data_IF_909651018404
#
_entry.id   IF_909651018404
#
_cell.length_a   1.000
_cell.length_b   1.000
_cell.length_c   1.000
_cell.angle_alpha   90.00
_cell.angle_beta   90.00
_cell.angle_gamma   90.00
#
_symmetry.space_group_name_H-M   'P 1'
#
loop_
_entity.id
_entity.type
_entity.pdbx_description
1 polymer ?
#
# COMPACT_ATOMS: atom_id res chain seq x y z
N UNK A 1 4.42 15.33 -14.52
CA UNK A 1 5.54 14.06 -14.50
C UNK A 1 6.82 14.41 -13.91
N UNK A 2 6.83 13.73 -12.68
CA UNK A 2 8.14 13.09 -12.08
C UNK A 2 9.27 12.37 -12.53
N UNK A 3 10.85 12.68 -12.75
CA UNK A 3 11.66 11.89 -13.51
C UNK A 3 12.62 11.59 -12.26
N UNK A 4 12.88 10.15 -11.68
CA UNK A 4 13.68 9.65 -10.97
C UNK A 4 14.66 9.22 -11.22
N UNK A 5 15.79 9.06 -11.03
CA UNK A 5 17.46 8.66 -11.19
C UNK A 5 18.01 8.24 -10.23
N UNK A 6 18.28 6.81 -10.27
CA UNK A 6 18.47 5.93 -9.13
C UNK A 6 19.85 5.60 -9.61
N UNK A 7 21.07 6.03 -8.90
CA UNK A 7 22.51 5.74 -8.50
C UNK A 7 22.75 4.10 -7.88
N UNK A 8 23.88 3.39 -8.18
CA UNK A 8 24.56 2.91 -7.90
C UNK A 8 23.94 0.96 -7.24
N UNK A 9 22.74 0.88 -8.30
CA UNK A 9 22.35 0.06 -8.56
C UNK A 9 23.09 -1.36 -8.95
N UNK A 10 23.06 -2.02 -7.77
CA UNK A 10 24.15 -3.67 -7.90
C UNK A 10 23.65 -3.76 -9.22
N UNK A 11 24.71 -4.38 -9.84
CA UNK A 11 24.12 -4.76 -11.42
C UNK A 11 23.29 -6.60 -11.29
N UNK A 12 22.94 -7.06 -9.90
CA UNK A 12 21.83 -8.41 -9.97
C UNK A 12 21.03 -7.97 -9.95
N UNK A 13 20.98 -6.79 -9.32
CA UNK A 13 19.43 -6.28 -9.40
C UNK A 13 18.76 -5.04 -10.43
N UNK A 14 19.54 -5.28 -10.96
CA UNK A 14 19.67 -4.23 -12.46
C UNK A 14 18.98 -5.31 -13.66
N UNK A 15 20.00 -6.48 -13.73
CA UNK A 15 19.56 -7.70 -14.16
C UNK A 15 18.28 -8.54 -13.94
N UNK A 16 18.08 -8.83 -12.57
CA UNK A 16 16.54 -9.22 -12.30
C UNK A 16 15.10 -8.75 -12.83
N UNK A 17 15.73 -7.08 -12.61
CA UNK A 17 14.53 -6.00 -13.31
C UNK A 17 14.03 -6.21 -14.56
N UNK A 18 15.51 -6.52 -15.37
CA UNK A 18 15.46 -6.55 -17.04
C UNK A 18 14.68 -7.74 -17.53
N UNK A 19 15.09 -8.71 -16.56
CA UNK A 19 14.41 -10.06 -16.62
C UNK A 19 12.51 -9.56 -16.77
N UNK A 20 12.38 -9.78 -15.29
CA UNK A 20 10.93 -9.44 -14.89
C UNK A 20 10.25 -8.62 -15.72
N UNK A 21 11.26 -7.62 -15.96
CA UNK A 21 10.24 -6.59 -17.18
C UNK A 21 10.29 -6.97 -18.71
N UNK A 22 11.27 -7.54 -19.45
CA UNK A 22 10.66 -8.57 -20.20
C UNK A 22 9.86 -9.69 -20.22
N UNK A 23 9.75 -10.09 -19.01
CA UNK A 23 8.82 -11.53 -18.78
C UNK A 23 7.12 -10.54 -18.79
N UNK A 24 7.20 -9.53 -17.94
CA UNK A 24 5.74 -9.05 -18.28
C UNK A 24 5.28 -7.67 -19.45
N UNK A 25 6.56 -8.08 -20.65
CA UNK A 25 6.50 -7.52 -21.94
C UNK A 25 6.02 -5.94 -21.78
N UNK A 26 7.12 -5.59 -20.86
CA UNK A 26 7.44 -3.81 -20.17
C UNK A 26 8.64 -3.88 -20.53
N UNK A 27 8.94 -2.07 -20.96
CA UNK A 27 9.83 -1.39 -20.65
C UNK A 27 10.54 -1.41 -19.56
N UNK A 28 11.81 -1.57 -19.13
CA UNK A 28 12.64 -1.52 -17.50
C UNK A 28 11.67 -0.57 -16.89
N UNK A 29 11.85 0.69 -17.63
CA UNK A 29 12.00 2.23 -16.91
C UNK A 29 10.16 2.45 -16.72
N UNK A 30 9.09 1.53 -17.23
CA UNK A 30 7.71 1.10 -17.19
C UNK A 30 7.61 0.16 -15.68
N UNK A 31 7.99 -1.07 -15.69
CA UNK A 31 8.03 -2.17 -15.04
C UNK A 31 8.24 -1.57 -13.43
N UNK A 32 9.78 -0.39 -13.53
CA UNK A 32 10.10 0.11 -12.06
C UNK A 32 9.10 0.94 -11.42
N UNK A 33 8.59 1.76 -12.31
CA UNK A 33 7.68 3.09 -12.04
C UNK A 33 6.64 2.39 -11.13
N UNK A 34 6.12 1.14 -12.14
CA UNK A 34 4.56 0.57 -11.74
C UNK A 34 4.77 0.00 -10.16
N UNK A 35 6.31 -0.93 -10.08
CA UNK A 35 6.44 -1.08 -8.90
C UNK A 35 7.32 0.03 -7.57
N UNK A 36 7.61 0.76 -8.23
CA UNK A 36 7.41 2.09 -7.16
C UNK A 36 5.58 3.14 -6.89
N UNK A 37 4.65 2.74 -7.78
CA UNK A 37 3.28 3.25 -7.70
C UNK A 37 3.18 2.25 -6.67
N UNK A 38 3.09 1.15 -7.02
CA UNK A 38 2.80 -0.21 -6.19
C UNK A 38 3.53 0.12 -4.37
N UNK A 39 4.37 0.37 -4.44
CA UNK A 39 4.96 1.07 -2.95
C UNK A 39 4.72 2.09 -1.95
N UNK A 40 4.16 3.13 -3.01
CA UNK A 40 3.45 4.36 -2.74
C UNK A 40 1.95 3.79 -2.32
N UNK A 41 1.77 3.39 -3.15
CA UNK A 41 0.03 3.23 -2.96
C UNK A 41 -0.35 2.24 -1.34
N UNK A 42 0.80 1.49 -0.46
CA UNK A 42 1.03 1.22 0.56
C UNK A 42 1.20 2.30 2.06
N UNK A 43 0.17 2.64 2.39
CA UNK A 43 0.34 3.38 3.52
C UNK A 43 1.80 2.85 4.53
N UNK A 44 2.61 3.57 5.23
CA UNK A 44 3.53 3.10 6.36
C UNK A 44 2.48 3.37 7.73
N UNK A 45 2.98 2.36 8.56
CA UNK A 45 2.30 2.12 10.01
C UNK A 45 2.66 3.81 10.73
N UNK A 46 3.23 4.77 10.23
CA UNK A 46 3.29 6.21 11.17
C UNK A 46 1.78 6.94 10.31
N UNK A 47 1.96 6.91 8.78
CA UNK A 47 0.62 7.38 8.33
C UNK A 47 -0.91 6.61 8.76
N UNK A 48 -0.31 5.35 8.84
CA UNK A 48 -1.96 5.13 9.41
C UNK A 48 -2.83 5.26 10.93
N UNK A 49 -1.55 5.46 11.45
CA UNK A 49 -1.62 5.96 12.86
C UNK A 49 -2.30 6.93 13.12
N UNK A 50 -1.54 8.22 12.14
CA UNK A 50 -1.85 9.71 12.35
C UNK A 50 -3.15 9.59 11.22
N UNK A 51 -3.98 8.49 10.58
CA UNK A 51 -5.48 9.01 9.54
C UNK A 51 -6.03 8.51 10.84
N UNK A 52 -5.96 7.35 11.33
CA UNK A 52 -6.44 6.95 12.94
C UNK A 52 -6.99 7.79 13.94
N UNK A 53 -5.75 8.78 14.33
CA UNK A 53 -6.00 9.80 15.47
C UNK A 53 -6.62 10.91 14.27
N UNK A 54 -6.81 11.32 13.54
CA UNK A 54 -7.22 12.36 12.94
C UNK A 54 -9.15 11.96 12.52
N UNK A 55 -9.39 10.32 12.71
CA UNK A 55 -10.64 9.96 12.05
C UNK A 55 -11.54 10.57 12.86
N UNK A 56 -12.30 11.53 13.11
CA UNK A 56 -13.66 11.49 13.69
C UNK A 56 -14.47 10.13 13.50
N UNK A 57 -14.92 9.18 14.89
CA UNK A 57 -15.28 8.03 15.58
C UNK A 57 -16.71 8.41 16.52
N UNK A 58 -17.22 9.47 16.67
CA UNK A 58 -18.10 9.93 16.75
C UNK A 58 -19.90 9.84 16.26
N UNK A 59 -19.94 9.09 15.24
CA UNK A 59 -20.81 8.33 14.65
C UNK A 59 -20.66 6.98 14.29
N UNK A 60 -19.51 6.27 14.92
CA UNK A 60 -19.29 4.62 15.62
C UNK A 60 -20.33 4.16 16.67
N UNK A 61 -20.52 3.15 15.87
CA UNK A 61 -21.55 2.47 16.77
C UNK A 61 -21.46 2.26 18.60
N UNK A 62 -22.44 2.65 19.18
CA UNK A 62 -22.47 3.02 20.97
C UNK A 62 -22.02 1.16 21.59
N UNK A 63 -21.43 1.22 22.89
CA UNK A 63 -21.42 0.10 23.72
C UNK A 63 -22.65 -0.94 23.21
N UNK A 64 -24.10 -0.44 23.51
CA UNK A 64 -25.15 -0.62 23.77
C UNK A 64 -25.35 -1.43 22.06
N UNK A 65 -25.44 -0.82 21.62
CA UNK A 65 -25.90 -1.29 20.04
C UNK A 65 -24.52 -2.48 19.63
N UNK A 66 -23.74 -2.63 20.17
CA UNK A 66 -22.50 -3.62 19.64
C UNK A 66 -23.18 -4.61 20.95
N UNK A 67 -23.40 -4.78 22.07
CA UNK A 67 -23.63 -5.59 22.59
C UNK A 67 -25.17 -6.36 22.30
N UNK A 68 -26.24 -5.70 21.84
CA UNK A 68 -27.34 -6.10 20.93
C UNK A 68 -27.31 -7.00 20.03
N UNK A 69 -26.09 -6.44 18.90
CA UNK A 69 -25.78 -6.89 17.76
C UNK A 69 -25.32 -8.57 18.35
N UNK A 70 -24.15 -8.59 18.89
CA UNK A 70 -23.56 -10.02 19.79
C UNK A 70 -24.61 -10.60 20.40
N UNK A 71 -25.88 -10.32 20.66
CA UNK A 71 -26.95 -11.14 21.35
C UNK A 71 -27.44 -11.66 20.50
N UNK A 72 -28.12 -10.60 19.53
CA UNK A 72 -28.27 -11.01 18.00
C UNK A 72 -28.15 -12.28 17.63
N UNK A 73 -26.62 -12.34 17.57
CA UNK A 73 -25.97 -13.27 16.71
C UNK A 73 -25.79 -14.56 17.36
N UNK A 74 -25.64 -14.54 18.84
CA UNK A 74 -26.07 -15.92 19.20
C UNK A 74 -27.65 -16.83 19.39
N UNK A 75 -28.83 -16.07 18.97
CA UNK A 75 -29.68 -16.82 18.55
C UNK A 75 -29.94 -18.10 17.28
#
# INVERSE_FOLDING_TARGET
MATLYIRDVPEPVAESLKERAAEAGMSLSAYVARELADIAARPTNAEIVKRLKARDRSHGPSTAEILEAIEAGRR
#
